data_IF_948306776204
#
_entry.id   IF_948306776204
#
_cell.length_a   1.000
_cell.length_b   1.000
_cell.length_c   1.000
_cell.angle_alpha   90.00
_cell.angle_beta   90.00
_cell.angle_gamma   90.00
#
_symmetry.space_group_name_H-M   'P 1'
#
loop_
_entity.id
_entity.type
_entity.pdbx_description
1 polymer ?
#
# COMPACT_ATOMS: atom_id res chain seq x y z
N UNK A 1 -18.76 31.25 -21.51
CA UNK A 1 -18.38 32.07 -20.41
C UNK A 1 -19.23 31.22 -19.22
N UNK A 2 -20.29 30.42 -19.11
CA UNK A 2 -21.11 29.47 -18.42
C UNK A 2 -19.75 28.49 -17.99
N UNK A 3 -19.27 27.44 -19.15
CA UNK A 3 -19.19 26.61 -19.13
C UNK A 3 -17.46 26.65 -18.64
N UNK A 4 -16.87 28.07 -18.64
CA UNK A 4 -15.60 28.13 -18.32
C UNK A 4 -15.09 28.56 -17.14
N UNK A 5 -16.67 29.49 -16.32
CA UNK A 5 -16.52 29.17 -14.96
C UNK A 5 -16.66 27.80 -14.30
N UNK A 6 -17.65 27.38 -14.70
CA UNK A 6 -17.39 25.85 -14.44
C UNK A 6 -16.26 24.77 -14.23
N UNK A 7 -15.26 24.80 -15.36
CA UNK A 7 -14.05 24.49 -15.73
C UNK A 7 -13.33 24.98 -14.61
N UNK A 8 -13.66 26.13 -14.31
CA UNK A 8 -12.68 27.07 -13.61
C UNK A 8 -12.95 26.51 -12.08
N UNK A 9 -14.35 26.20 -11.81
CA UNK A 9 -14.74 26.18 -10.33
C UNK A 9 -14.31 24.48 -9.90
N UNK A 10 -14.39 23.67 -10.98
CA UNK A 10 -13.94 22.34 -10.97
C UNK A 10 -12.46 22.27 -10.91
N UNK A 11 -11.76 23.19 -10.93
CA UNK A 11 -10.01 22.89 -11.06
C UNK A 11 -9.22 23.51 -9.75
N UNK A 12 -10.37 24.56 -9.18
CA UNK A 12 -10.13 24.79 -7.60
C UNK A 12 -10.09 24.52 -6.73
N UNK A 13 -12.02 23.37 -6.74
CA UNK A 13 -12.15 22.67 -5.90
C UNK A 13 -10.95 20.94 -5.86
N UNK A 14 -10.41 20.82 -7.19
CA UNK A 14 -9.65 19.26 -6.84
C UNK A 14 -8.42 20.10 -6.60
N UNK A 15 -8.35 21.20 -6.99
CA UNK A 15 -6.49 22.07 -5.91
C UNK A 15 -7.00 21.75 -4.82
N UNK A 16 -7.66 22.29 -4.11
CA UNK A 16 -7.96 22.31 -2.69
C UNK A 16 -7.85 20.38 -2.00
N UNK A 17 -8.53 20.15 -2.70
CA UNK A 17 -8.49 18.85 -2.59
C UNK A 17 -7.39 17.70 -2.30
N UNK A 18 -6.20 17.97 -3.39
CA UNK A 18 -4.72 17.55 -3.35
C UNK A 18 -4.31 18.41 -2.28
N UNK A 19 -4.28 19.61 -1.77
CA UNK A 19 -3.49 19.84 -0.83
C UNK A 19 -4.13 18.89 0.56
N UNK A 20 -5.17 18.57 0.82
CA UNK A 20 -6.08 18.73 1.97
C UNK A 20 -5.51 17.58 1.94
N UNK A 21 -5.99 16.35 0.57
CA UNK A 21 -5.50 14.98 0.91
C UNK A 21 -3.64 15.11 1.14
N UNK A 22 -3.35 16.16 0.89
CA UNK A 22 -1.34 15.05 1.08
C UNK A 22 -1.37 15.85 2.77
N UNK A 23 -1.75 17.21 3.39
CA UNK A 23 -1.93 17.38 4.65
C UNK A 23 -2.36 16.48 5.62
N UNK A 24 -3.37 15.47 4.90
CA UNK A 24 -4.17 14.34 5.87
C UNK A 24 -3.14 13.18 5.80
N UNK A 25 -2.31 12.99 4.44
CA UNK A 25 -1.45 11.69 4.26
C UNK A 25 -0.41 11.93 4.73
N UNK A 26 0.41 12.96 4.89
CA UNK A 26 1.48 13.02 5.94
C UNK A 26 0.88 12.91 7.64
N UNK A 27 -0.06 13.39 7.91
CA UNK A 27 -0.70 13.28 9.39
C UNK A 27 -1.04 11.90 9.34
N UNK A 28 -1.32 10.88 8.43
CA UNK A 28 -1.27 10.34 8.58
C UNK A 28 -0.49 9.13 8.73
N UNK A 29 1.06 9.42 8.40
CA UNK A 29 2.05 9.08 7.99
C UNK A 29 3.00 9.27 10.04
N UNK A 30 2.93 10.10 10.50
CA UNK A 30 3.30 10.85 11.16
C UNK A 30 2.77 9.69 12.73
N UNK A 31 1.33 10.08 12.36
CA UNK A 31 0.59 9.17 13.62
C UNK A 31 0.46 7.27 13.45
N UNK A 32 1.33 7.00 12.41
CA UNK A 32 1.63 5.43 11.99
C UNK A 32 2.89 5.06 12.53
N UNK A 33 3.68 6.12 12.13
CA UNK A 33 5.36 5.89 12.64
C UNK A 33 5.51 6.45 14.44
N UNK A 34 4.56 7.08 14.65
CA UNK A 34 4.45 7.77 16.56
C UNK A 34 3.34 5.98 16.96
N UNK A 35 3.29 4.78 16.32
CA UNK A 35 1.72 3.96 16.94
C UNK A 35 0.27 4.48 16.90
N UNK A 36 0.36 5.94 16.99
CA UNK A 36 -0.83 6.24 16.88
C UNK A 36 -1.97 5.88 15.45
N UNK A 37 -1.89 4.62 15.52
CA UNK A 37 -2.99 3.93 14.83
C UNK A 37 -4.59 4.52 14.20
N UNK A 38 -5.36 4.57 15.11
CA UNK A 38 -6.60 5.17 15.12
C UNK A 38 -6.48 6.51 14.57
N UNK A 39 -5.59 7.34 14.76
CA UNK A 39 -5.31 8.87 14.41
C UNK A 39 -4.98 8.29 13.04
N UNK A 40 -4.22 7.85 12.80
CA UNK A 40 -3.93 7.40 11.41
C UNK A 40 -4.67 7.77 10.64
N UNK A 41 -5.61 6.19 10.80
CA UNK A 41 -6.93 5.99 10.28
C UNK A 41 -7.93 7.13 9.85
N UNK A 42 -7.90 7.60 10.82
CA UNK A 42 -8.65 8.99 11.07
C UNK A 42 -8.43 9.94 9.85
N UNK A 43 -7.31 10.40 9.96
CA UNK A 43 -6.85 11.36 8.71
C UNK A 43 -6.99 10.76 7.46
N UNK A 44 -6.54 9.09 6.96
CA UNK A 44 -6.74 8.64 6.11
C UNK A 44 -8.04 8.12 5.05
N UNK A 45 -9.81 8.35 6.42
CA UNK A 45 -10.59 8.63 5.71
C UNK A 45 -10.98 10.08 5.93
N UNK A 46 -10.40 11.08 6.02
CA UNK A 46 -10.59 12.31 5.52
C UNK A 46 -10.36 12.66 3.77
N UNK A 47 -9.69 11.82 3.69
CA UNK A 47 -9.08 11.79 2.14
C UNK A 47 -10.19 11.87 1.09
N UNK A 48 -10.30 13.21 0.71
CA UNK A 48 -11.35 13.10 -0.29
C UNK A 48 -10.99 12.36 -1.50
N UNK A 49 -11.41 11.47 -2.02
CA UNK A 49 -11.54 10.81 -3.49
C UNK A 49 -12.66 10.84 -4.40
N UNK A 50 -12.33 11.90 -4.49
CA UNK A 50 -13.06 12.64 -5.63
C UNK A 50 -13.62 11.92 -7.21
N UNK A 51 -14.56 11.29 -7.10
CA UNK A 51 -14.58 10.48 -7.73
C UNK A 51 -13.63 9.98 -9.05
N UNK A 52 -13.10 8.70 -8.50
CA UNK A 52 -12.24 7.64 -9.32
C UNK A 52 -11.89 7.85 -10.60
N UNK A 53 -11.19 9.45 -10.99
CA UNK A 53 -11.68 9.82 -12.67
C UNK A 53 -11.34 8.64 -13.35
N UNK A 54 -11.55 7.41 -14.04
CA UNK A 54 -10.92 6.35 -14.50
C UNK A 54 -10.24 7.06 -15.67
N UNK A 55 -10.34 8.72 -16.27
CA UNK A 55 -9.40 8.62 -17.45
C UNK A 55 -8.56 9.21 -16.64
N UNK A 56 -7.79 9.70 -15.34
CA UNK A 56 -6.34 10.49 -15.16
C UNK A 56 -5.94 9.26 -14.22
N UNK A 57 -6.46 8.62 -13.62
CA UNK A 57 -6.15 7.41 -12.75
C UNK A 57 -4.71 6.57 -13.14
N UNK A 58 -4.84 6.53 -14.39
CA UNK A 58 -3.52 5.52 -15.04
C UNK A 58 -2.64 6.27 -15.14
N UNK A 59 -2.54 7.69 -15.45
CA UNK A 59 -1.46 8.69 -15.72
C UNK A 59 -0.51 9.31 -14.89
N UNK A 60 -0.96 9.80 -13.83
CA UNK A 60 -0.78 10.56 -12.97
C UNK A 60 -0.44 9.62 -11.15
N UNK A 61 0.69 10.06 -10.52
CA UNK A 61 1.24 9.41 -9.07
C UNK A 61 0.37 10.16 -8.58
N UNK A 62 -0.39 11.14 -8.40
CA UNK A 62 -1.07 11.94 -7.41
C UNK A 62 -2.43 11.33 -7.53
N UNK A 63 -3.11 11.14 -8.51
CA UNK A 63 -3.94 10.66 -9.06
C UNK A 63 -4.23 8.89 -8.52
N UNK A 64 -3.38 8.11 -8.76
CA UNK A 64 -2.71 6.90 -8.50
C UNK A 64 -3.04 6.63 -6.53
N UNK A 65 -2.54 7.69 -6.03
CA UNK A 65 -2.89 7.45 -4.53
C UNK A 65 -1.92 5.98 -3.71
N UNK A 66 -1.39 6.01 -4.98
CA UNK A 66 -0.47 4.50 -4.34
C UNK A 66 -0.10 4.25 -3.24
N UNK A 67 0.45 5.44 -2.60
CA UNK A 67 1.02 5.53 -0.91
C UNK A 67 -0.15 5.77 -0.03
N UNK A 68 -1.15 5.99 0.02
CA UNK A 68 -2.20 6.28 0.68
C UNK A 68 -2.87 4.56 0.75
N UNK A 69 -2.90 4.10 -0.58
CA UNK A 69 -3.44 2.54 -0.56
C UNK A 69 -2.49 2.03 0.26
N UNK A 70 -1.30 2.23 -0.07
CA UNK A 70 -0.39 1.17 0.77
C UNK A 70 -0.15 1.72 2.37
N UNK A 71 -0.27 2.90 2.74
CA UNK A 71 -0.76 3.36 3.94
C UNK A 71 -1.75 3.01 4.90
N UNK A 72 -2.67 2.90 3.97
CA UNK A 72 -3.94 2.07 4.72
C UNK A 72 -3.86 0.69 5.13
N UNK A 73 -3.17 -0.10 3.96
CA UNK A 73 -3.14 -1.33 4.40
C UNK A 73 -2.40 -1.98 5.67
N UNK A 74 -1.28 -0.79 5.72
CA UNK A 74 -0.28 -0.96 6.90
C UNK A 74 -0.85 -0.44 7.99
N UNK A 75 -2.02 0.42 8.23
CA UNK A 75 -2.82 0.71 9.51
C UNK A 75 -3.63 -0.22 9.73
N UNK A 76 -4.03 -0.76 8.29
CA UNK A 76 -5.05 -1.78 9.27
C UNK A 76 -5.04 -3.05 9.17
N UNK A 77 -3.48 -3.38 9.14
CA UNK A 77 -2.60 -4.88 9.73
C UNK A 77 -2.76 -4.35 10.88
N UNK A 78 -2.52 -3.07 11.40
CA UNK A 78 -1.74 -2.90 12.74
C UNK A 78 -3.29 -3.02 14.06
N UNK A 79 -4.21 -2.54 13.20
CA UNK A 79 -5.63 -2.10 13.78
C UNK A 79 -6.28 -3.77 13.67
N UNK A 80 -5.42 -4.82 13.55
CA UNK A 80 -6.54 -6.11 13.86
C UNK A 80 -7.09 -6.70 12.32
N UNK A 81 -7.18 -5.79 11.29
CA UNK A 81 -7.98 -5.75 10.14
C UNK A 81 -7.25 -6.31 9.25
N UNK A 82 -6.58 -7.34 8.85
CA UNK A 82 -5.67 -8.52 7.88
C UNK A 82 -6.51 -8.25 6.64
N UNK A 83 -7.59 -8.85 6.58
CA UNK A 83 -8.50 -9.03 5.49
C UNK A 83 -8.90 -7.82 4.89
N UNK A 84 -9.12 -6.49 5.44
CA UNK A 84 -9.36 -5.38 4.68
C UNK A 84 -7.78 -4.68 4.00
N UNK A 85 -6.83 -4.83 4.86
CA UNK A 85 -5.24 -4.86 4.65
C UNK A 85 -5.11 -5.53 3.27
N UNK A 86 -5.37 -6.65 3.31
CA UNK A 86 -5.62 -7.79 2.00
C UNK A 86 -5.77 -6.89 0.58
N UNK A 87 -6.81 -6.37 0.72
CA UNK A 87 -8.00 -5.68 -0.06
C UNK A 87 -7.36 -4.78 -1.16
N UNK A 88 -7.11 -3.80 0.19
CA UNK A 88 -6.23 -2.46 -0.62
C UNK A 88 -4.87 -3.02 -1.11
N UNK A 89 -4.06 -4.31 -0.72
CA UNK A 89 -2.93 -4.22 -1.55
C UNK A 89 -3.38 -5.06 -3.13
N UNK A 90 -4.13 -5.63 -3.41
CA UNK A 90 -4.45 -6.74 -4.10
C UNK A 90 -3.90 -6.36 -5.62
N UNK A 91 -4.71 -5.07 -5.54
CA UNK A 91 -4.53 -4.47 -7.10
C UNK A 91 -3.42 -3.39 -6.58
N UNK A 92 -2.90 -2.97 -6.48
CA UNK A 92 -1.78 -1.99 -6.12
C UNK A 92 -0.84 -2.49 -6.76
N UNK A 93 -0.22 -1.68 -7.37
CA UNK A 93 1.13 -1.92 -8.59
C UNK A 93 0.84 -3.12 -10.28
N UNK A 94 -0.06 -2.75 -9.86
CA UNK A 94 -1.12 -3.65 -11.10
C UNK A 94 -1.08 -2.94 -12.55
N UNK A 95 -1.47 -1.73 -12.63
CA UNK A 95 -2.19 -1.02 -13.32
C UNK A 95 -1.80 0.64 -13.95
N UNK A 96 -0.71 0.93 -13.15
CA UNK A 96 -0.39 2.27 -13.85
C UNK A 96 1.28 2.33 -13.09
N UNK A 97 2.05 2.57 -13.98
CA UNK A 97 3.81 2.57 -13.61
C UNK A 97 3.93 3.68 -12.40
N UNK A 98 2.99 4.61 -11.99
CA UNK A 98 3.51 4.96 -10.73
C UNK A 98 2.77 3.45 -9.69
N UNK A 99 2.37 2.83 -9.41
CA UNK A 99 2.25 2.34 -8.80
C UNK A 99 3.27 0.64 -8.68
N UNK A 100 4.22 0.77 -9.91
CA UNK A 100 5.65 -0.25 -9.49
C UNK A 100 6.13 -0.47 -8.96
N UNK A 101 6.58 1.23 -8.10
CA UNK A 101 7.66 1.27 -6.99
C UNK A 101 7.29 0.34 -5.83
N UNK A 102 5.61 0.01 -5.57
CA UNK A 102 4.77 -1.04 -4.72
C UNK A 102 4.80 -2.00 -5.03
N UNK A 103 5.60 -2.40 -6.26
CA UNK A 103 4.99 -4.04 -6.60
C UNK A 103 5.67 -4.87 -6.00
N UNK A 104 7.05 -4.45 -5.27
CA UNK A 104 7.75 -5.53 -4.44
C UNK A 104 7.11 -5.23 -2.70
N UNK A 105 7.19 -3.83 -2.47
CA UNK A 105 6.88 -3.97 -1.08
C UNK A 105 5.17 -4.09 -0.74
N UNK A 106 4.43 -4.41 -1.64
CA UNK A 106 3.13 -4.78 -1.44
C UNK A 106 3.14 -6.56 -1.17
N UNK A 107 4.15 -6.95 -2.17
CA UNK A 107 4.27 -8.46 -1.95
C UNK A 107 4.61 -9.16 -0.58
N UNK A 108 6.04 -8.09 -0.14
CA UNK A 108 6.07 -8.62 1.55
C UNK A 108 4.96 -8.22 2.29
N UNK A 109 4.49 -7.16 2.91
CA UNK A 109 3.27 -6.68 3.62
C UNK A 109 2.49 -7.78 3.45
N UNK A 110 1.85 -8.31 2.05
CA UNK A 110 1.22 -9.31 2.04
C UNK A 110 1.45 -10.83 2.60
N UNK A 111 2.75 -10.85 2.43
CA UNK A 111 3.11 -12.14 3.30
C UNK A 111 3.57 -12.06 4.71
N UNK A 112 3.75 -10.86 5.41
CA UNK A 112 3.46 -11.08 6.73
C UNK A 112 2.48 -10.65 7.15
N UNK A 113 0.94 -10.40 6.89
CA UNK A 113 -0.20 -10.20 7.13
C UNK A 113 -0.58 -11.91 6.96
N UNK A 114 -0.24 -12.66 5.69
CA UNK A 114 -0.41 -14.40 6.10
C UNK A 114 -0.29 -14.62 6.93
N UNK A 115 0.82 -14.48 7.25
CA UNK A 115 1.55 -15.26 8.61
C UNK A 115 1.97 -15.17 9.39
N UNK A 116 0.90 -13.82 9.63
CA UNK A 116 0.48 -13.17 10.93
C UNK A 116 -1.31 -14.18 11.22
N UNK A 117 -1.59 -14.15 10.10
CA UNK A 117 -3.33 -15.08 9.78
C UNK A 117 -2.70 -16.29 9.98
N UNK A 118 -1.52 -17.25 9.73
CA UNK A 118 -1.26 -18.56 9.79
C UNK A 118 -1.41 -19.25 8.44
N UNK A 119 -1.48 -18.52 7.69
CA UNK A 119 -2.00 -19.08 5.87
C UNK A 119 -0.62 -18.85 5.27
N UNK A 120 0.06 -20.34 5.89
CA UNK A 120 1.53 -20.44 5.10
C UNK A 120 1.77 -20.35 3.93
N UNK A 121 0.96 -21.22 3.45
CA UNK A 121 1.45 -21.07 1.82
C UNK A 121 1.22 -19.97 1.21
N UNK A 122 -0.02 -18.99 1.53
CA UNK A 122 -0.09 -17.47 0.64
C UNK A 122 1.03 -16.93 1.25
N UNK A 123 1.72 -17.32 2.56
CA UNK A 123 2.94 -16.17 3.19
C UNK A 123 3.77 -16.38 2.55
N UNK A 124 4.18 -18.05 2.13
CA UNK A 124 5.90 -18.19 1.20
C UNK A 124 5.35 -17.72 -0.05
N UNK A 125 3.97 -18.08 -0.64
CA UNK A 125 3.68 -17.26 -2.21
C UNK A 125 4.20 -16.49 -2.45
N UNK A 126 3.80 -15.05 -1.24
CA UNK A 126 4.00 -13.43 -0.98
C UNK A 126 5.64 -13.32 -1.02
N UNK A 127 5.82 -13.69 0.12
CA UNK A 127 7.88 -14.14 0.11
C UNK A 127 8.18 -14.44 -0.92
N UNK A 128 8.27 -15.40 -1.87
CA UNK A 128 8.84 -15.24 -3.40
C UNK A 128 9.03 -14.79 -4.27
N UNK A 129 7.76 -13.82 -4.08
CA UNK A 129 7.21 -13.01 -5.07
C UNK A 129 7.97 -11.58 -5.31
N UNK A 130 8.08 -11.17 -3.48
CA UNK A 130 8.90 -10.41 -2.94
C UNK A 130 11.05 -10.42 -3.36
N UNK A 131 10.83 -11.50 -3.30
CA UNK A 131 12.12 -11.64 -3.51
C UNK A 131 12.59 -11.87 -4.85
N UNK A 132 11.76 -12.17 -5.49
CA UNK A 132 11.90 -12.10 -7.43
C UNK A 132 11.92 -11.09 -7.74
N UNK A 133 11.08 -9.99 -7.27
CA UNK A 133 11.62 -8.19 -7.58
C UNK A 133 12.17 -7.75 -6.97
N UNK A 134 12.99 -7.92 -6.14
CA UNK A 134 14.09 -7.12 -5.44
C UNK A 134 15.46 -8.16 -5.73
N UNK A 135 15.67 -9.50 -6.06
CA UNK A 135 16.67 -10.35 -5.98
C UNK A 135 17.96 -9.20 -6.74
N UNK A 136 17.97 -8.48 -8.05
CA UNK A 136 18.42 -7.46 -7.87
C UNK A 136 18.39 -5.93 -7.16
N UNK A 137 18.30 -6.07 -6.63
CA UNK A 137 17.93 -4.40 -5.57
C UNK A 137 19.36 -3.99 -5.04
N UNK A 138 19.22 -2.53 -5.11
CA UNK A 138 19.98 -1.78 -4.49
C UNK A 138 21.14 -2.23 -3.01
N UNK A 139 22.33 -2.40 -2.76
CA UNK A 139 22.71 -2.79 -2.10
C UNK A 139 22.16 -2.68 -0.16
N UNK A 140 21.84 -0.83 -0.41
CA UNK A 140 20.92 -1.05 0.83
C UNK A 140 19.45 -1.28 1.08
N UNK A 141 19.12 -2.15 0.14
CA UNK A 141 17.80 -3.19 0.89
C UNK A 141 17.96 -4.42 0.47
N UNK A 142 19.48 -5.17 0.32
CA UNK A 142 19.51 -6.82 0.13
C UNK A 142 19.52 -7.06 1.63
N UNK A 143 19.17 -6.47 2.79
CA UNK A 143 18.88 -7.09 3.90
C UNK A 143 17.85 -7.42 4.01
N UNK A 144 16.64 -6.85 3.45
CA UNK A 144 15.30 -7.16 3.65
C UNK A 144 14.90 -8.40 2.75
N UNK A 145 15.61 -8.44 1.50
CA UNK A 145 15.54 -9.82 0.87
C UNK A 145 16.05 -10.97 1.50
N UNK A 146 17.10 -10.82 2.01
CA UNK A 146 17.43 -12.06 3.17
C UNK A 146 16.77 -12.02 4.00
N UNK A 147 16.10 -11.55 4.69
CA UNK A 147 15.10 -11.95 6.31
C UNK A 147 13.57 -12.28 5.28
N UNK A 148 13.81 -12.16 4.16
CA UNK A 148 12.24 -12.47 3.50
C UNK A 148 12.76 -14.05 2.84
N UNK A 149 13.74 -14.55 2.57
CA UNK A 149 14.54 -16.08 2.17
C UNK A 149 14.41 -16.48 3.51
N UNK A 150 14.56 -16.30 4.81
CA UNK A 150 15.32 -16.47 5.83
C UNK A 150 13.46 -16.94 6.76
N UNK A 151 12.80 -16.02 6.42
CA UNK A 151 11.06 -16.21 6.96
C UNK A 151 11.12 -17.48 5.94
N UNK A 152 10.95 -17.39 4.61
CA UNK A 152 10.10 -18.87 3.72
C UNK A 152 10.87 -20.26 4.28
N UNK A 153 12.60 -19.91 4.23
CA UNK A 153 12.86 -21.51 4.78
C UNK A 153 12.57 -22.02 6.17
N UNK A 154 11.91 -20.91 7.30
CA UNK A 154 11.57 -21.23 8.60
C UNK A 154 10.14 -22.05 7.86
N UNK A 155 8.91 -21.11 7.35
CA UNK A 155 7.86 -21.54 7.36
C UNK A 155 7.77 -22.78 6.62
N UNK A 156 8.79 -23.05 5.21
CA UNK A 156 8.70 -24.15 4.77
C UNK A 156 9.27 -25.76 5.44
N UNK A 157 9.86 -25.26 6.25
CA UNK A 157 10.42 -26.12 7.61
C UNK A 157 9.28 -26.97 8.47
N UNK A 158 8.56 -25.80 8.86
CA UNK A 158 7.01 -26.07 9.78
C UNK A 158 6.30 -26.55 9.23
N UNK A 159 5.94 -26.53 8.01
CA UNK A 159 5.18 -27.09 7.39
C UNK A 159 5.60 -28.67 6.80
N UNK A 160 6.77 -29.14 6.84
CA UNK A 160 7.36 -30.23 6.62
C UNK A 160 7.56 -31.03 7.60
N UNK A 161 7.31 -30.25 9.02
CA UNK A 161 6.91 -30.95 10.44
C UNK A 161 5.78 -31.51 10.67
N UNK A 162 4.73 -30.53 10.25
CA UNK A 162 3.37 -31.06 10.31
C UNK A 162 2.72 -31.96 9.56
N UNK A 163 3.28 -32.32 8.40
CA UNK A 163 2.81 -33.62 7.56
C UNK A 163 3.20 -34.79 7.92
#
# INVERSE_FOLDING_TARGET
DSLEQASAEVRDEASKNIVSNYINTIRAKVNYENGHFDAAWNNLQQLTLEKWNWGLAPRDFIHAMAYERFLRARVLRKLGRPEAALRWLRLLGSFSYPELIYKAPKHHLMAEIFEEMGEVEQAITHYEQFIWHWRDCDPVLKPQVVEAEKRVERLKQGVSIAR
#
